data_IF_277611101238
#
_entry.id   IF_277611101238
#
_cell.length_a   1.000
_cell.length_b   1.000
_cell.length_c   1.000
_cell.angle_alpha   90.00
_cell.angle_beta   90.00
_cell.angle_gamma   90.00
#
_symmetry.space_group_name_H-M   'P 1'
#
loop_
_entity.id
_entity.type
_entity.pdbx_description
1 polymer ?
#
# COMPACT_ATOMS: atom_id res chain seq x y z
N UNK A 1 2.04 -9.74 -3.12
CA UNK A 1 2.69 -9.28 -4.50
C UNK A 1 2.11 -9.88 -5.75
N UNK A 2 2.64 -9.13 -6.95
CA UNK A 2 2.21 -9.84 -8.21
C UNK A 2 3.29 -10.99 -9.07
N UNK A 3 2.34 -11.81 -9.56
CA UNK A 3 2.84 -12.15 -10.63
C UNK A 3 2.99 -12.03 -11.90
N UNK A 4 4.49 -11.63 -12.17
CA UNK A 4 4.70 -11.08 -13.22
C UNK A 4 4.83 -11.67 -14.63
N UNK A 5 4.91 -13.12 -14.42
CA UNK A 5 4.48 -14.19 -15.45
C UNK A 5 3.26 -14.59 -15.95
N UNK A 6 2.43 -14.21 -15.27
CA UNK A 6 0.92 -14.26 -14.87
C UNK A 6 0.26 -13.17 -15.89
N UNK A 7 -1.11 -13.36 -16.72
CA UNK A 7 -1.60 -12.38 -17.22
C UNK A 7 -2.71 -11.22 -16.10
N UNK A 8 -2.96 -9.98 -16.43
CA UNK A 8 -3.48 -9.30 -15.71
C UNK A 8 -5.12 -9.90 -15.35
N UNK A 9 -5.24 -10.66 -15.99
CA UNK A 9 -6.71 -11.37 -15.17
C UNK A 9 -6.12 -12.58 -14.26
N UNK A 10 -5.46 -13.03 -14.47
CA UNK A 10 -4.81 -14.06 -13.62
C UNK A 10 -4.61 -13.33 -12.36
N UNK A 11 -3.45 -12.45 -12.77
CA UNK A 11 -3.48 -12.07 -11.12
C UNK A 11 -4.44 -11.06 -10.39
N UNK A 12 -5.50 -10.51 -11.24
CA UNK A 12 -6.84 -10.23 -10.13
C UNK A 12 -7.46 -11.11 -9.97
N UNK A 13 -7.97 -12.27 -10.44
CA UNK A 13 -8.84 -13.68 -10.40
C UNK A 13 -8.47 -14.56 -9.30
N UNK A 14 -7.31 -14.21 -9.23
CA UNK A 14 -6.29 -15.42 -8.00
C UNK A 14 -6.69 -15.33 -6.93
N UNK A 15 -7.10 -14.23 -5.83
CA UNK A 15 -7.23 -13.85 -4.63
C UNK A 15 -8.89 -13.95 -4.74
N UNK A 16 -9.26 -13.95 -5.49
CA UNK A 16 -10.60 -13.51 -6.19
C UNK A 16 -11.64 -15.14 -6.28
N UNK A 17 -11.45 -16.30 -6.29
CA UNK A 17 -11.40 -16.92 -6.92
C UNK A 17 -13.45 -17.65 -6.07
N UNK A 18 -13.59 -17.33 -5.20
CA UNK A 18 -14.43 -17.53 -4.26
C UNK A 18 -15.37 -16.53 -4.47
N UNK A 19 -15.46 -15.44 -5.49
CA UNK A 19 -15.93 -14.74 -6.29
C UNK A 19 -16.54 -14.97 -7.79
N UNK A 20 -15.60 -15.47 -8.54
CA UNK A 20 -15.66 -16.15 -9.92
C UNK A 20 -16.02 -17.21 -10.14
N UNK A 21 -15.80 -18.82 -9.02
CA UNK A 21 -16.49 -19.90 -9.21
C UNK A 21 -17.38 -20.10 -8.69
N UNK A 22 -18.48 -21.12 -9.45
CA UNK A 22 -19.46 -21.26 -9.10
C UNK A 22 -19.75 -22.96 -8.53
N UNK A 23 -20.47 -23.30 -8.09
CA UNK A 23 -20.80 -25.03 -7.48
C UNK A 23 -19.78 -25.73 -8.40
N UNK A 24 -19.03 -26.14 -7.62
CA UNK A 24 -18.36 -27.54 -8.41
C UNK A 24 -16.44 -26.85 -8.39
N UNK A 25 -16.17 -25.32 -8.20
CA UNK A 25 -14.97 -24.64 -8.41
C UNK A 25 -14.51 -24.41 -9.91
N UNK A 26 -15.92 -24.19 -10.87
CA UNK A 26 -15.73 -23.89 -12.21
C UNK A 26 -15.59 -22.29 -12.33
N UNK A 27 -14.62 -21.68 -12.88
CA UNK A 27 -14.45 -20.54 -13.25
C UNK A 27 -15.52 -20.08 -13.91
N UNK A 28 -16.74 -19.00 -13.72
CA UNK A 28 -17.28 -18.21 -14.30
C UNK A 28 -16.50 -17.25 -15.12
N UNK A 29 -16.27 -17.37 -16.40
CA UNK A 29 -15.97 -16.70 -17.32
C UNK A 29 -16.43 -14.70 -17.71
N UNK A 30 -17.57 -15.05 -17.44
CA UNK A 30 -18.69 -13.83 -17.68
C UNK A 30 -18.14 -12.82 -16.14
N UNK A 31 -18.38 -13.62 -15.13
CA UNK A 31 -18.01 -12.72 -14.08
C UNK A 31 -16.51 -12.64 -13.56
N UNK A 32 -15.67 -13.26 -13.99
CA UNK A 32 -14.43 -12.42 -14.05
C UNK A 32 -13.77 -11.78 -15.35
N UNK A 33 -14.14 -11.29 -15.99
CA UNK A 33 -13.88 -10.77 -17.16
C UNK A 33 -15.02 -9.45 -16.18
N UNK A 34 -16.05 -9.27 -15.57
CA UNK A 34 -16.80 -7.65 -15.03
C UNK A 34 -15.91 -8.07 -14.24
N UNK A 35 -15.18 -8.11 -13.25
CA UNK A 35 -14.43 -8.22 -12.19
C UNK A 35 -13.53 -7.57 -12.60
N UNK A 36 -12.73 -8.06 -13.70
CA UNK A 36 -11.57 -7.65 -13.71
C UNK A 36 -11.42 -6.22 -14.72
N UNK A 37 -12.62 -6.03 -15.76
CA UNK A 37 -12.40 -4.65 -16.52
C UNK A 37 -12.91 -3.97 -15.31
N UNK A 38 -14.12 -3.96 -14.21
CA UNK A 38 -14.00 -3.29 -13.15
C UNK A 38 -12.84 -2.41 -12.83
N UNK A 39 -12.03 -3.74 -12.03
CA UNK A 39 -10.81 -3.07 -11.62
C UNK A 39 -9.78 -2.25 -12.43
N UNK A 40 -9.36 -2.76 -13.55
CA UNK A 40 -8.92 -1.96 -14.87
C UNK A 40 -9.30 -0.34 -14.88
N UNK A 41 -10.86 -0.34 -15.10
CA UNK A 41 -11.56 1.00 -15.07
C UNK A 41 -11.45 1.76 -13.97
N UNK A 42 -12.02 1.25 -12.47
CA UNK A 42 -11.71 1.39 -11.45
C UNK A 42 -10.30 2.86 -11.22
N UNK A 43 -9.22 1.78 -11.33
CA UNK A 43 -7.95 2.11 -11.01
C UNK A 43 -7.38 2.96 -12.54
N UNK A 44 -7.51 3.34 -13.40
CA UNK A 44 -6.96 3.47 -14.73
C UNK A 44 -5.74 2.78 -15.13
N UNK A 45 -6.20 1.52 -15.27
CA UNK A 45 -4.69 0.84 -15.09
C UNK A 45 -4.49 0.88 -16.86
N UNK A 46 -3.26 1.12 -17.49
CA UNK A 46 -2.84 1.53 -18.26
C UNK A 46 -2.36 0.05 -19.36
N UNK A 47 -3.25 -0.59 -19.77
CA UNK A 47 -2.90 -2.05 -20.62
C UNK A 47 -3.71 -2.20 -21.77
N UNK A 48 -3.45 -2.79 -23.15
CA UNK A 48 -3.88 -3.40 -24.31
C UNK A 48 -4.92 -4.48 -23.99
N UNK A 49 -4.98 -5.24 -23.22
CA UNK A 49 -5.64 -6.18 -22.53
C UNK A 49 -5.56 -6.96 -21.55
N UNK A 50 -6.73 -8.06 -20.94
CA UNK A 50 -6.27 -9.03 -19.91
C UNK A 50 -5.37 -9.20 -19.83
N UNK A 51 -5.49 -10.18 -21.35
CA UNK A 51 -4.61 -11.41 -21.28
C UNK A 51 -2.95 -11.43 -21.11
N UNK A 52 -2.47 -9.95 -21.41
CA UNK A 52 -1.10 -9.85 -21.46
C UNK A 52 -0.42 -10.24 -19.84
N UNK A 53 1.06 -10.72 -20.00
CA UNK A 53 1.70 -10.44 -18.99
C UNK A 53 1.91 -8.95 -17.92
N UNK A 54 1.68 -9.26 -16.37
CA UNK A 54 1.88 -8.30 -16.04
C UNK A 54 3.22 -7.56 -15.75
N UNK A 55 4.04 -8.21 -15.58
CA UNK A 55 5.33 -7.76 -16.33
C UNK A 55 5.68 -7.11 -17.04
N UNK A 56 5.49 -7.33 -17.98
CA UNK A 56 5.25 -6.39 -19.28
C UNK A 56 4.35 -4.55 -19.07
N UNK A 57 4.10 -4.21 -18.23
CA UNK A 57 3.32 -3.24 -17.40
C UNK A 57 4.23 -2.35 -16.76
N UNK A 58 4.59 -1.16 -17.20
CA UNK A 58 5.06 0.18 -15.93
C UNK A 58 5.12 -0.59 -14.69
N UNK A 59 6.23 -0.04 -13.71
CA UNK A 59 5.97 -0.40 -12.26
C UNK A 59 4.65 0.37 -11.95
N UNK A 60 4.13 1.69 -12.47
CA UNK A 60 2.80 2.09 -11.57
C UNK A 60 2.00 1.06 -11.90
N UNK A 61 1.59 1.09 -13.09
CA UNK A 61 0.65 -0.22 -13.77
C UNK A 61 0.35 -1.42 -13.09
N UNK A 62 1.56 -2.09 -13.01
CA UNK A 62 2.17 -3.29 -12.36
C UNK A 62 1.31 -2.89 -10.35
N UNK A 63 1.44 -2.04 -9.84
CA UNK A 63 1.09 -1.32 -8.80
C UNK A 63 -0.68 -1.34 -8.93
N UNK A 64 -0.97 -0.36 -9.38
CA UNK A 64 -2.42 -0.76 -9.53
C UNK A 64 -2.96 -2.28 -9.65
N UNK A 65 -2.44 -2.65 -10.47
CA UNK A 65 -2.90 -4.59 -10.38
C UNK A 65 -2.56 -4.80 -9.09
N UNK A 66 -1.71 -4.83 -8.14
CA UNK A 66 -1.81 -5.14 -6.93
C UNK A 66 -2.73 -4.81 -6.19
N UNK A 67 -3.18 -3.52 -6.45
CA UNK A 67 -4.33 -2.85 -5.38
C UNK A 67 -5.22 -3.51 -5.73
N UNK A 68 -5.81 -3.42 -7.11
CA UNK A 68 -7.16 -3.83 -7.79
C UNK A 68 -7.88 -5.15 -7.14
N UNK A 69 -6.86 -6.12 -7.18
CA UNK A 69 -7.42 -7.42 -7.28
C UNK A 69 -7.69 -7.57 -5.42
N UNK A 70 -7.05 -6.70 -4.46
CA UNK A 70 -7.72 -6.48 -3.03
C UNK A 70 -8.68 -5.99 -2.96
N UNK A 71 -9.09 -4.36 -4.00
CA UNK A 71 -9.98 -3.83 -3.63
C UNK A 71 -11.51 -4.26 -4.18
N UNK A 72 -11.60 -5.79 -5.45
CA UNK A 72 -12.38 -6.40 -6.20
C UNK A 72 -12.91 -7.27 -4.28
N UNK A 73 -12.49 -7.24 -3.16
CA UNK A 73 -12.89 -7.87 -2.36
C UNK A 73 -13.76 -6.71 -1.48
N UNK A 74 -14.14 -5.55 -1.51
CA UNK A 74 -14.93 -4.54 -1.01
C UNK A 74 -14.52 -4.37 0.25
N UNK A 75 -12.89 -4.30 0.01
CA UNK A 75 -11.84 -3.77 1.52
C UNK A 75 -12.57 -2.58 1.90
N UNK A 76 -12.80 -2.81 3.75
CA UNK A 76 -13.35 -1.58 4.38
C UNK A 76 -12.07 -0.98 4.76
N UNK A 77 -10.64 -1.28 4.99
CA UNK A 77 -9.38 -1.16 5.32
C UNK A 77 -8.58 -1.77 3.85
N UNK A 78 -6.97 -0.97 3.64
CA UNK A 78 -6.53 -1.12 3.29
C UNK A 78 -5.33 -0.88 3.74
N UNK A 79 -4.15 -1.55 3.53
CA UNK A 79 -3.11 -1.58 4.34
C UNK A 79 -1.82 -1.89 3.13
N UNK A 80 -1.27 -0.48 2.86
CA UNK A 80 -0.20 -0.56 1.94
C UNK A 80 1.41 -0.94 2.55
N UNK A 81 2.33 -1.11 1.91
CA UNK A 81 3.41 -1.28 2.58
C UNK A 81 4.33 -1.18 1.60
N UNK A 82 5.02 -0.08 2.29
CA UNK A 82 6.18 0.35 1.09
C UNK A 82 5.74 0.78 -0.70
N UNK A 83 4.90 1.47 -0.68
CA UNK A 83 3.95 1.24 -1.95
C UNK A 83 4.51 1.37 -3.03
N UNK A 84 5.47 2.84 -2.73
CA UNK A 84 5.79 4.03 -3.74
C UNK A 84 7.17 3.52 -4.03
N UNK A 85 8.31 2.30 -3.57
CA UNK A 85 9.54 1.81 -2.87
C UNK A 85 9.54 1.31 -4.98
N UNK A 86 10.76 1.94 -5.17
CA UNK A 86 11.28 1.23 -6.78
C UNK A 86 10.40 2.15 -7.78
N UNK A 87 9.37 2.63 -7.79
CA UNK A 87 9.10 3.60 -9.02
C UNK A 87 9.21 4.92 -8.88
N UNK A 88 9.03 5.02 -10.10
CA UNK A 88 9.32 6.71 -10.62
C UNK A 88 8.48 7.84 -10.06
N UNK A 89 9.13 9.18 -9.88
CA UNK A 89 8.04 10.16 -9.45
C UNK A 89 7.10 10.27 -9.84
N UNK A 90 6.69 9.87 -10.98
CA UNK A 90 5.66 9.83 -11.72
C UNK A 90 4.25 8.68 -10.99
N UNK A 91 4.91 7.71 -10.96
CA UNK A 91 4.25 6.69 -10.34
C UNK A 91 3.96 7.15 -8.96
N UNK A 92 4.57 7.38 -8.26
CA UNK A 92 4.57 7.87 -7.13
C UNK A 92 3.13 8.80 -6.66
N UNK A 93 2.97 9.60 -7.66
CA UNK A 93 1.50 10.68 -7.39
C UNK A 93 0.45 10.13 -7.53
N UNK A 94 1.03 8.93 -8.88
CA UNK A 94 -0.69 8.04 -9.18
C UNK A 94 -1.25 7.39 -7.97
N UNK A 95 -0.24 6.40 -6.93
CA UNK A 95 -0.20 5.85 -6.22
C UNK A 95 -0.81 6.89 -4.87
N UNK A 96 -0.48 8.09 -4.42
CA UNK A 96 -0.96 8.78 -3.45
C UNK A 96 -2.08 9.72 -3.79
N UNK A 97 -2.64 9.88 -5.17
CA UNK A 97 -3.85 10.13 -5.67
C UNK A 97 -5.00 8.75 -5.71
N UNK A 98 -4.44 7.68 -5.68
CA UNK A 98 -4.92 6.25 -5.78
C UNK A 98 -5.65 6.62 -4.11
N UNK A 99 -4.90 6.65 -3.47
CA UNK A 99 -5.29 6.38 -1.36
C UNK A 99 -5.82 7.95 -0.95
N UNK A 100 -5.74 8.59 -1.58
CA UNK A 100 -7.12 9.50 -1.85
C UNK A 100 -8.23 9.63 -2.14
N UNK A 101 -8.26 8.79 -3.40
CA UNK A 101 -9.51 8.43 -3.78
C UNK A 101 -9.84 7.23 -2.90
N UNK A 102 -9.69 6.44 -2.50
CA UNK A 102 -9.65 5.07 -1.89
C UNK A 102 -10.58 5.87 -0.31
N UNK A 103 -9.65 6.44 0.07
CA UNK A 103 -10.53 7.22 1.09
C UNK A 103 -11.63 8.28 0.96
N UNK A 104 -11.23 9.09 0.25
CA UNK A 104 -13.19 9.61 -0.24
C UNK A 104 -14.13 8.47 -0.77
N UNK A 105 -14.11 7.52 -1.17
CA UNK A 105 -14.98 6.20 -1.36
C UNK A 105 -15.55 5.68 0.37
N UNK A 106 -14.78 6.19 1.70
CA UNK A 106 -15.15 6.04 3.08
C UNK A 106 -14.29 4.92 2.97
N UNK A 107 -12.79 4.24 2.09
CA UNK A 107 -12.19 3.23 2.89
C UNK A 107 -10.67 3.60 3.50
N UNK A 108 -10.92 2.83 4.82
CA UNK A 108 -9.49 3.72 5.58
C UNK A 108 -8.43 2.72 5.02
N UNK A 109 -7.26 3.92 4.74
CA UNK A 109 -5.66 3.49 3.99
C UNK A 109 -4.97 3.89 4.93
N UNK A 110 -4.05 2.68 5.79
CA UNK A 110 -2.71 2.90 6.21
C UNK A 110 -2.07 2.35 5.43
N UNK A 111 -0.86 3.13 4.97
CA UNK A 111 0.53 3.08 4.66
C UNK A 111 1.65 3.14 5.57
N UNK A 112 2.34 1.85 5.33
CA UNK A 112 3.95 2.07 5.92
C UNK A 112 5.10 2.61 4.97
N UNK A 113 6.06 3.55 5.07
CA UNK A 113 6.83 4.15 4.23
C UNK A 113 8.08 4.20 4.85
N UNK A 114 9.04 4.57 4.57
CA UNK A 114 10.62 5.09 4.83
C UNK A 114 10.65 6.52 4.91
N UNK A 115 10.16 6.83 3.57
CA UNK A 115 10.43 7.81 3.07
C UNK A 115 9.83 9.32 4.44
N UNK A 116 10.19 10.11 4.80
CA UNK A 116 9.80 10.78 5.71
C UNK A 116 8.53 11.85 4.56
N UNK A 117 9.57 12.84 3.88
CA UNK A 117 8.49 13.70 2.60
C UNK A 117 7.07 12.78 2.46
N UNK A 118 7.32 11.57 1.91
CA UNK A 118 5.75 11.11 1.74
C UNK A 118 5.29 10.63 3.06
N UNK A 119 4.90 10.23 3.87
CA UNK A 119 4.28 10.42 5.46
C UNK A 119 3.54 11.59 5.69
N UNK A 120 4.44 12.60 5.67
CA UNK A 120 4.05 14.17 6.33
C UNK A 120 3.41 14.74 5.04
N UNK A 121 3.37 14.12 3.56
CA UNK A 121 2.45 14.71 2.52
C UNK A 121 1.26 13.90 2.10
N UNK A 122 1.17 13.02 2.63
CA UNK A 122 0.02 12.09 2.34
C UNK A 122 -0.75 11.48 3.61
N UNK A 123 -0.15 11.50 4.64
CA UNK A 123 -0.89 11.15 5.81
C UNK A 123 -1.60 12.16 6.18
N UNK A 124 -2.97 11.67 6.74
CA UNK A 124 -3.94 12.54 8.16
C UNK A 124 -3.07 12.50 9.49
N UNK A 125 -2.42 11.58 9.95
CA UNK A 125 -2.23 10.87 11.19
C UNK A 125 -1.31 9.65 10.96
N UNK A 126 -0.03 10.23 11.69
CA UNK A 126 1.39 8.99 11.85
C UNK A 126 1.31 8.64 12.88
N UNK A 127 1.67 7.45 12.86
CA UNK A 127 1.99 6.63 14.13
C UNK A 127 3.46 5.96 13.59
N UNK A 128 4.48 6.41 14.90
CA UNK A 128 5.83 6.34 14.65
C UNK A 128 6.42 5.17 15.59
N UNK A 129 6.97 4.20 15.24
CA UNK A 129 7.60 3.01 15.40
C UNK A 129 9.11 2.99 15.53
N UNK A 130 9.58 2.65 16.68
CA UNK A 130 11.15 2.37 17.47
C UNK A 130 11.01 0.96 17.87
N UNK A 131 11.68 0.24 17.59
CA UNK A 131 11.89 -1.33 17.93
C UNK A 131 10.64 -2.11 18.16
N UNK A 132 10.00 -2.15 17.41
CA UNK A 132 8.95 -3.24 17.31
C UNK A 132 7.75 -2.24 18.18
N UNK A 133 7.71 -0.95 18.85
CA UNK A 133 7.00 0.11 19.73
C UNK A 133 6.41 1.07 19.19
N UNK A 134 5.18 1.66 19.45
CA UNK A 134 4.92 2.60 19.37
C UNK A 134 5.29 3.79 20.25
N UNK A 135 6.30 4.68 19.58
CA UNK A 135 6.80 5.57 20.38
C UNK A 135 6.19 6.87 20.32
N UNK A 136 5.53 7.22 18.77
CA UNK A 136 4.46 8.42 19.09
C UNK A 136 3.16 8.04 17.96
N UNK A 137 1.92 9.19 18.46
CA UNK A 137 1.31 9.48 17.48
C UNK A 137 1.24 10.68 17.45
N UNK A 138 0.98 11.48 16.13
CA UNK A 138 0.83 12.97 15.69
C UNK A 138 -0.22 13.01 14.70
N UNK A 139 -0.62 14.19 14.49
CA UNK A 139 -1.25 14.60 13.38
C UNK A 139 -0.28 15.12 12.11
N UNK A 140 -0.35 14.98 10.93
CA UNK A 140 0.82 15.42 9.94
C UNK A 140 0.91 16.94 10.01
N UNK A 141 -0.35 17.38 9.96
CA UNK A 141 -0.75 18.98 9.16
C UNK A 141 0.17 19.30 10.92
N UNK A 142 0.19 18.98 12.42
CA UNK A 142 0.94 19.90 13.50
C UNK A 142 2.27 19.64 13.61
N UNK A 143 3.07 18.85 12.98
CA UNK A 143 3.91 17.97 13.14
C UNK A 143 4.80 18.76 12.15
N UNK A 144 6.20 18.37 12.97
CA UNK A 144 7.66 18.67 12.07
C UNK A 144 8.62 17.23 11.65
N UNK A 145 9.39 17.64 10.75
CA UNK A 145 10.42 16.29 10.44
C UNK A 145 10.87 15.90 12.08
N UNK A 146 11.58 16.70 12.64
CA UNK A 146 12.55 17.03 13.51
C UNK A 146 11.77 16.23 14.70
N UNK A 147 10.07 16.27 15.03
CA UNK A 147 9.47 15.75 16.26
C UNK A 147 9.15 14.37 16.03
N UNK A 148 9.11 13.91 14.68
CA UNK A 148 8.61 12.60 14.02
C UNK A 148 10.22 11.51 14.59
N UNK A 149 11.09 12.42 13.89
CA UNK A 149 12.53 12.00 14.69
C UNK A 149 13.17 11.64 15.78
N UNK A 150 12.75 12.33 16.53
CA UNK A 150 12.39 12.21 18.64
C UNK A 150 11.94 11.13 18.53
N UNK A 151 10.62 10.60 18.40
CA UNK A 151 10.14 9.82 18.46
C UNK A 151 10.52 8.41 17.91
N UNK A 152 11.39 8.00 16.37
CA UNK A 152 11.75 7.47 15.90
C UNK A 152 12.97 6.67 16.65
N UNK A 153 14.12 7.67 17.22
CA UNK A 153 14.78 7.72 18.21
C UNK A 153 15.11 7.77 19.71
N UNK A 154 13.89 7.63 20.02
CA UNK A 154 13.66 7.80 21.48
C UNK A 154 14.09 6.27 22.12
N UNK A 155 14.55 5.28 21.51
CA UNK A 155 14.71 3.92 22.15
C UNK A 155 16.18 4.36 22.64
N UNK A 156 17.22 5.05 21.86
CA UNK A 156 18.60 5.35 21.92
C UNK A 156 19.22 5.85 22.81
N UNK A 157 18.01 7.16 23.00
CA UNK A 157 18.16 7.74 24.26
C UNK A 157 18.12 7.54 25.58
N UNK A 158 17.41 6.29 26.14
CA UNK A 158 17.32 5.64 27.20
C UNK A 158 18.74 4.77 27.01
N UNK A 159 18.92 3.73 26.09
CA UNK A 159 20.18 3.31 26.63
C UNK A 159 21.80 3.48 26.46
N UNK A 160 21.48 5.02 26.41
CA UNK A 160 22.84 6.16 26.35
C UNK A 160 22.52 6.59 27.86
N UNK A 161 21.58 6.49 28.45
CA UNK A 161 21.41 7.22 29.44
C UNK A 161 21.99 6.34 30.82
N UNK A 162 21.54 5.08 30.30
CA UNK A 162 21.74 3.81 31.47
C UNK A 162 23.71 3.46 31.59
N UNK A 163 23.83 3.57 30.34
CA UNK A 163 25.56 3.23 30.35
C UNK A 163 26.15 4.49 31.34
N UNK A 164 25.49 5.32 31.08
CA UNK A 164 26.52 6.66 31.84
C UNK A 164 26.16 6.46 33.47
N UNK A 165 25.07 5.89 34.14
CA UNK A 165 25.30 5.72 35.28
C UNK A 165 26.16 4.45 35.82
N UNK A 166 26.21 3.30 34.90
CA UNK A 166 27.49 2.29 35.48
C UNK A 166 28.52 2.76 35.43
N UNK A 167 29.24 4.13 34.99
CA UNK A 167 31.04 4.70 35.14
C UNK A 167 31.12 5.46 36.46
N UNK A 168 30.12 5.45 37.22
CA UNK A 168 30.53 6.45 38.53
C UNK A 168 29.99 5.48 39.95
N UNK A 169 30.09 4.51 39.77
CA UNK A 169 30.19 2.90 40.89
C UNK A 169 31.88 2.81 40.88
#
# INVERSE_FOLDING_TARGET
GLCTKLSIRHNIALPNLDLICGKGGVINTKVEEELCDKAVADLTIKTPNLDVDAGTLSGGNQQKVVVGKWLARNSRVVIFDEPTRGIDVGAKVEIYQLMNQLKKQGIAVMFVSSEMPEVMGVADRIIVMCDGRITGEVMAKETTQNDILKYATSFENKLGSQSQNNKEE
#
